data_IF_386067357120
#
_entry.id   IF_386067357120
#
_cell.length_a   1.000
_cell.length_b   1.000
_cell.length_c   1.000
_cell.angle_alpha   90.00
_cell.angle_beta   90.00
_cell.angle_gamma   90.00
#
_symmetry.space_group_name_H-M   'P 1'
#
loop_
_entity.id
_entity.type
_entity.pdbx_description
1 polymer ?
#
# COMPACT_ATOMS: atom_id res chain seq x y z
N UNK A 1 -77.58 17.59 13.40
CA UNK A 1 -76.95 18.41 11.62
C UNK A 1 -75.71 18.21 12.55
N UNK A 2 -75.70 19.41 13.81
CA UNK A 2 -74.51 20.18 14.29
C UNK A 2 -73.56 19.19 15.25
N UNK A 3 -73.80 18.18 16.09
CA UNK A 3 -72.99 17.21 16.66
C UNK A 3 -72.00 16.15 15.95
N UNK A 4 -72.78 15.56 14.07
CA UNK A 4 -71.73 14.93 13.34
C UNK A 4 -70.93 15.85 12.87
N UNK A 5 -70.87 16.98 12.51
CA UNK A 5 -70.19 18.17 11.83
C UNK A 5 -69.49 18.38 13.24
N UNK A 6 -69.47 18.83 14.32
CA UNK A 6 -68.11 18.70 15.17
C UNK A 6 -67.49 17.53 15.52
N UNK A 7 -68.39 16.27 15.33
CA UNK A 7 -67.25 15.28 15.79
C UNK A 7 -66.70 15.12 14.62
N UNK A 8 -66.98 14.83 13.67
CA UNK A 8 -66.05 14.91 12.46
C UNK A 8 -64.97 15.98 12.25
N UNK A 9 -65.06 17.17 12.77
CA UNK A 9 -63.76 18.49 12.89
C UNK A 9 -62.96 18.17 13.87
N UNK A 10 -63.15 17.43 15.17
CA UNK A 10 -62.41 17.14 15.82
C UNK A 10 -61.88 15.84 15.41
N UNK A 11 -62.59 15.07 14.51
CA UNK A 11 -61.23 14.04 14.83
C UNK A 11 -60.47 14.23 13.26
N UNK A 12 -60.82 14.53 12.39
CA UNK A 12 -59.95 15.82 11.43
C UNK A 12 -58.70 16.67 11.98
N UNK A 13 -58.97 17.26 12.93
CA UNK A 13 -57.99 18.18 14.03
C UNK A 13 -57.03 16.74 14.43
N UNK A 14 -57.38 15.91 15.28
CA UNK A 14 -56.84 14.82 16.25
C UNK A 14 -55.89 14.43 15.11
N UNK A 15 -56.25 13.57 13.93
CA UNK A 15 -55.51 13.14 12.59
C UNK A 15 -54.25 13.87 12.38
N UNK A 16 -54.56 15.52 11.87
CA UNK A 16 -53.85 16.61 11.64
C UNK A 16 -52.57 16.46 12.68
N UNK A 17 -53.10 16.53 14.00
CA UNK A 17 -51.98 16.81 15.11
C UNK A 17 -51.04 15.43 14.61
N UNK A 18 -51.70 13.88 14.61
CA UNK A 18 -50.89 12.45 14.62
C UNK A 18 -49.96 12.76 13.48
N UNK A 19 -50.38 13.25 12.43
CA UNK A 19 -49.33 13.42 11.23
C UNK A 19 -48.37 14.33 11.19
N UNK A 20 -48.19 15.88 12.03
CA UNK A 20 -47.26 16.72 12.50
C UNK A 20 -46.85 16.17 13.45
N UNK A 21 -47.27 15.78 14.17
CA UNK A 21 -45.64 14.97 15.22
C UNK A 21 -45.19 13.74 14.73
N UNK A 22 -45.40 13.21 14.16
CA UNK A 22 -44.68 12.13 13.39
C UNK A 22 -43.44 12.75 12.20
N UNK A 23 -43.98 14.05 11.74
CA UNK A 23 -43.16 14.57 10.50
C UNK A 23 -41.95 14.91 11.53
N UNK A 24 -42.60 15.42 12.20
CA UNK A 24 -41.75 16.40 13.55
C UNK A 24 -40.51 15.86 14.28
N UNK A 25 -41.14 14.16 14.65
CA UNK A 25 -39.88 12.95 14.91
C UNK A 25 -39.06 12.64 13.92
N UNK A 26 -39.27 12.55 12.95
CA UNK A 26 -38.83 12.29 11.30
C UNK A 26 -37.72 13.06 11.32
N UNK A 27 -38.19 14.04 11.13
CA UNK A 27 -37.18 15.32 10.88
C UNK A 27 -36.09 15.82 12.07
N UNK A 28 -36.64 15.57 13.28
CA UNK A 28 -35.91 15.56 14.44
C UNK A 28 -34.66 14.37 14.53
N UNK A 29 -34.88 13.10 13.95
CA UNK A 29 -34.08 11.86 14.00
C UNK A 29 -33.01 12.17 13.09
N UNK A 30 -33.74 12.57 11.64
CA UNK A 30 -32.52 12.88 10.76
C UNK A 30 -30.80 13.66 10.82
N UNK A 31 -31.42 14.58 11.73
CA UNK A 31 -30.13 15.38 12.58
C UNK A 31 -29.33 14.74 13.09
N UNK A 32 -29.26 13.40 13.10
CA UNK A 32 -28.02 13.20 14.27
C UNK A 32 -27.69 11.34 14.03
N UNK A 33 -28.00 11.06 13.02
CA UNK A 33 -27.01 9.80 12.43
C UNK A 33 -25.61 9.90 12.46
N UNK A 34 -24.85 9.52 13.86
CA UNK A 34 -23.87 9.04 13.57
C UNK A 34 -23.27 7.66 12.36
N UNK A 35 -23.17 8.87 11.45
CA UNK A 35 -22.57 7.54 10.36
C UNK A 35 -21.52 6.67 10.79
N UNK A 36 -21.77 5.28 10.87
CA UNK A 36 -21.06 4.34 11.15
C UNK A 36 -20.36 4.04 9.28
N UNK A 37 -19.25 4.59 9.60
CA UNK A 37 -18.13 4.65 8.67
C UNK A 37 -17.72 3.12 8.10
N UNK A 38 -17.09 2.18 9.38
CA UNK A 38 -16.92 1.10 9.35
C UNK A 38 -18.41 0.21 7.99
N UNK A 39 -19.51 0.67 9.10
CA UNK A 39 -20.53 -0.35 8.09
C UNK A 39 -20.66 0.07 6.73
N UNK A 40 -20.67 1.79 6.53
CA UNK A 40 -20.66 2.01 5.06
C UNK A 40 -19.21 1.51 4.27
N UNK A 41 -18.56 1.12 4.77
CA UNK A 41 -17.31 0.74 4.19
C UNK A 41 -17.45 -0.49 4.00
N UNK A 42 -18.49 -1.79 3.98
CA UNK A 42 -18.65 -3.06 4.14
C UNK A 42 -18.96 -3.30 3.23
N UNK A 43 -20.44 -2.30 2.31
CA UNK A 43 -20.95 -2.39 1.28
C UNK A 43 -19.50 -1.64 0.18
N UNK A 44 -19.63 -3.10 -0.50
CA UNK A 44 -18.51 -3.12 -1.95
C UNK A 44 -18.98 -1.70 -2.95
N UNK A 45 -19.93 -1.31 -3.24
CA UNK A 45 -20.01 -0.27 -4.51
C UNK A 45 -19.27 1.30 -3.51
N UNK A 46 -20.07 1.41 -2.46
CA UNK A 46 -19.33 2.10 -1.42
C UNK A 46 -17.62 2.57 -1.76
N UNK A 47 -16.95 1.05 -0.83
CA UNK A 47 -15.90 0.88 -0.53
C UNK A 47 -15.25 1.26 -2.09
N UNK A 48 -16.07 0.59 -3.36
CA UNK A 48 -15.50 1.30 -4.44
C UNK A 48 -14.80 2.99 -5.12
N UNK A 49 -15.99 3.23 -4.85
CA UNK A 49 -16.13 4.79 -4.54
C UNK A 49 -15.71 5.54 -4.07
N UNK A 50 -15.29 5.14 -2.89
CA UNK A 50 -14.49 6.30 -1.86
C UNK A 50 -13.09 5.60 -2.15
N UNK A 51 -12.48 4.12 -2.58
CA UNK A 51 -11.54 4.18 -3.28
C UNK A 51 -10.70 4.66 -4.82
N UNK A 52 -12.22 4.65 -5.45
CA UNK A 52 -11.83 5.66 -6.55
C UNK A 52 -11.64 7.31 -6.23
N UNK A 53 -12.66 7.84 -5.98
CA UNK A 53 -12.20 8.96 -5.54
C UNK A 53 -10.97 9.54 -4.83
N UNK A 54 -10.83 8.33 -3.79
CA UNK A 54 -8.75 8.70 -3.37
C UNK A 54 -8.22 8.75 -4.48
N UNK A 55 -8.05 7.80 -5.58
CA UNK A 55 -7.50 7.41 -6.48
C UNK A 55 -7.24 8.71 -7.77
N UNK A 56 -8.50 9.45 -8.04
CA UNK A 56 -8.41 10.17 -8.92
C UNK A 56 -8.50 11.40 -8.58
N UNK A 57 -8.35 11.83 -7.44
CA UNK A 57 -8.04 13.04 -6.24
C UNK A 57 -6.49 13.21 -6.19
N UNK A 58 -5.82 14.34 -6.79
CA UNK A 58 -3.98 14.25 -6.21
C UNK A 58 -4.37 14.53 -4.97
N UNK A 59 -4.65 15.23 -4.03
CA UNK A 59 -4.56 15.58 -2.57
C UNK A 59 -4.76 14.60 -1.77
N UNK A 60 -6.13 14.04 -2.06
CA UNK A 60 -6.48 12.45 -1.48
C UNK A 60 -5.39 11.37 -1.47
N UNK A 61 -4.97 11.18 -2.74
CA UNK A 61 -3.94 10.61 -2.76
C UNK A 61 -2.48 10.38 -1.78
N UNK A 62 -2.44 12.15 -2.06
CA UNK A 62 -1.05 12.46 -1.18
C UNK A 62 -1.38 12.10 0.22
N UNK A 63 -1.93 12.14 0.73
CA UNK A 63 -2.54 12.37 2.07
C UNK A 63 -2.64 10.83 2.62
N UNK A 64 -3.36 10.07 1.29
CA UNK A 64 -2.98 8.76 1.64
C UNK A 64 -2.32 7.79 1.51
N UNK A 65 -1.41 8.28 1.02
CA UNK A 65 0.12 7.67 0.96
C UNK A 65 1.12 8.49 1.98
N UNK A 66 0.60 9.78 2.64
CA UNK A 66 1.18 9.97 3.78
C UNK A 66 1.42 8.73 4.55
N UNK A 67 -0.69 8.51 5.17
CA UNK A 67 -1.13 7.75 6.11
C UNK A 67 -0.52 6.32 6.34
N UNK A 68 0.16 6.17 4.77
CA UNK A 68 0.70 4.34 4.35
C UNK A 68 1.85 4.39 4.82
N UNK A 69 2.71 5.87 4.65
CA UNK A 69 4.01 5.74 4.72
C UNK A 69 4.36 5.54 6.66
N UNK A 70 3.57 6.13 7.13
CA UNK A 70 3.44 5.63 8.85
C UNK A 70 3.11 4.39 9.11
N UNK A 71 2.52 3.37 8.44
CA UNK A 71 1.54 2.08 8.72
C UNK A 71 2.96 0.89 7.97
N UNK A 72 3.69 0.46 8.76
CA UNK A 72 4.42 -0.71 8.96
C UNK A 72 3.78 -2.13 7.93
N UNK A 73 2.45 -2.23 8.23
CA UNK A 73 2.03 -3.47 7.36
C UNK A 73 1.46 -2.89 5.95
N UNK A 74 1.17 -1.62 5.63
CA UNK A 74 1.10 -1.06 4.34
C UNK A 74 2.11 -0.79 3.66
N UNK A 75 3.48 -0.98 4.17
CA UNK A 75 4.90 -0.75 3.81
C UNK A 75 5.29 -2.26 3.61
N UNK A 76 5.21 -3.14 4.48
CA UNK A 76 5.80 -4.67 3.66
C UNK A 76 4.49 -4.85 2.85
N UNK A 77 3.57 -4.65 2.26
CA UNK A 77 2.22 -4.72 1.72
C UNK A 77 2.78 -3.94 0.21
N UNK A 78 3.27 -3.03 0.13
CA UNK A 78 4.07 -2.02 -0.76
C UNK A 78 5.53 -2.62 -1.62
N UNK A 79 6.39 -3.28 -0.43
CA UNK A 79 8.12 -3.68 -0.71
C UNK A 79 7.30 -5.21 -1.31
N UNK A 80 6.54 -5.81 -0.67
CA UNK A 80 6.47 -7.43 -1.56
C UNK A 80 5.55 -7.32 -3.13
N UNK A 81 4.73 -5.97 -3.53
CA UNK A 81 4.76 -5.80 -4.20
C UNK A 81 5.62 -6.03 -5.57
N UNK A 82 5.60 -7.10 -6.33
CA UNK A 82 6.61 -7.42 -7.94
C UNK A 82 6.04 -6.31 -8.76
N UNK A 83 4.78 -6.14 -9.10
CA UNK A 83 4.24 -5.42 -10.11
C UNK A 83 4.71 -4.11 -9.73
N UNK A 84 5.20 -3.50 -8.53
CA UNK A 84 4.82 -2.01 -8.36
C UNK A 84 6.59 -1.84 -8.40
N UNK A 85 7.46 -2.67 -7.73
CA UNK A 85 8.40 -2.91 -7.91
C UNK A 85 9.03 -3.17 -9.39
N UNK A 86 8.64 -4.11 -10.31
CA UNK A 86 8.72 -4.09 -11.78
C UNK A 86 8.50 -2.71 -12.66
N UNK A 87 7.34 -2.28 -12.45
CA UNK A 87 7.21 -1.05 -12.70
C UNK A 87 8.11 0.31 -12.54
N UNK A 88 8.89 0.47 -10.82
CA UNK A 88 9.70 1.39 -10.83
C UNK A 88 11.39 0.78 -11.53
N UNK A 89 11.53 -0.26 -11.55
CA UNK A 89 12.60 -0.68 -12.43
C UNK A 89 12.74 -0.33 -13.62
N UNK A 90 11.51 -0.75 -14.30
CA UNK A 90 11.57 -0.89 -15.78
C UNK A 90 11.58 0.38 -16.24
N UNK A 91 10.59 1.50 -15.65
CA UNK A 91 10.36 3.29 -16.04
C UNK A 91 11.71 3.92 -15.77
N UNK A 92 11.05 5.18 -15.66
CA UNK A 92 11.79 6.41 -15.49
C UNK A 92 12.25 6.39 -13.81
N UNK A 93 11.73 5.67 -12.71
CA UNK A 93 12.28 5.56 -11.35
C UNK A 93 13.77 4.93 -11.36
N UNK A 94 14.12 3.98 -12.17
CA UNK A 94 15.85 3.96 -11.78
C UNK A 94 16.41 4.99 -12.97
N UNK A 95 15.72 5.40 -13.94
CA UNK A 95 16.33 6.43 -14.48
C UNK A 95 16.82 7.79 -13.34
N UNK A 96 15.39 7.91 -12.76
CA UNK A 96 15.78 9.07 -11.73
C UNK A 96 16.41 9.04 -10.36
N UNK A 97 16.96 8.08 -9.77
CA UNK A 97 18.15 7.36 -8.97
C UNK A 97 18.83 7.87 -9.68
N UNK A 98 19.81 7.48 -10.67
CA UNK A 98 20.60 7.57 -11.58
C UNK A 98 21.12 9.21 -12.00
N UNK A 99 19.83 10.36 -12.29
CA UNK A 99 20.47 11.62 -12.98
C UNK A 99 20.23 12.05 -11.64
N UNK A 100 19.97 11.60 -10.51
CA UNK A 100 20.54 12.51 -8.93
C UNK A 100 21.75 11.96 -8.63
N UNK A 101 22.58 12.27 -9.70
CA UNK A 101 24.11 11.90 -9.73
C UNK A 101 24.56 12.19 -8.72
N UNK A 102 24.79 13.18 -7.51
CA UNK A 102 25.82 13.40 -6.62
C UNK A 102 25.61 11.88 -5.46
N UNK A 103 24.61 11.66 -5.04
CA UNK A 103 24.46 10.78 -3.97
C UNK A 103 25.41 9.11 -5.31
N UNK A 104 25.12 8.91 -6.32
CA UNK A 104 25.82 7.68 -7.31
C UNK A 104 26.95 8.09 -7.95
N UNK A 105 27.71 9.59 -7.99
CA UNK A 105 28.91 9.87 -7.69
C UNK A 105 29.48 9.78 -6.89
N UNK A 106 29.01 10.13 -5.80
CA UNK A 106 29.82 9.69 -4.48
C UNK A 106 29.99 8.06 -3.72
N UNK A 107 28.59 7.55 -3.87
CA UNK A 107 28.72 6.19 -4.09
C UNK A 107 30.01 5.20 -4.91
N UNK A 108 30.10 5.45 -6.06
CA UNK A 108 30.90 5.23 -7.34
C UNK A 108 32.40 6.34 -7.67
N UNK A 109 32.40 7.51 -7.54
CA UNK A 109 33.56 8.00 -7.16
C UNK A 109 34.53 7.76 -6.01
N UNK A 110 33.80 7.42 -4.92
CA UNK A 110 34.58 6.85 -3.45
C UNK A 110 35.36 5.43 -4.01
N UNK A 111 36.43 5.05 -5.17
CA UNK A 111 36.79 4.01 -5.69
C UNK A 111 37.42 3.15 -4.19
N UNK A 112 37.68 4.09 -2.94
CA UNK A 112 38.37 3.30 -2.04
C UNK A 112 37.12 2.02 -1.28
N UNK A 113 35.89 2.74 -1.41
CA UNK A 113 34.51 2.55 -1.21
C UNK A 113 33.90 1.03 -1.72
N UNK A 114 33.83 1.61 -3.18
CA UNK A 114 33.93 0.40 -4.29
C UNK A 114 34.52 -0.73 -4.11
N UNK A 115 36.05 -0.05 -4.30
CA UNK A 115 36.90 -1.24 -4.23
C UNK A 115 36.77 -1.91 -3.12
N UNK A 116 36.68 -1.78 -2.02
CA UNK A 116 36.47 -2.53 -0.58
C UNK A 116 35.41 -3.28 -0.69
N UNK A 117 33.74 -2.77 -1.04
CA UNK A 117 33.04 -3.88 -1.20
C UNK A 117 32.89 -4.69 -2.50
N UNK A 118 33.67 -4.56 -4.04
CA UNK A 118 34.06 -5.40 -4.82
C UNK A 118 34.65 -6.37 -4.29
N UNK A 119 35.93 -6.05 -3.29
CA UNK A 119 37.05 -6.98 -2.81
C UNK A 119 36.47 -8.05 -1.46
N UNK A 120 35.53 -7.58 -1.27
CA UNK A 120 34.71 -8.17 -0.11
C UNK A 120 33.54 -9.11 -0.34
N UNK A 121 33.89 -10.18 -1.21
CA UNK A 121 33.07 -11.26 -1.79
C UNK A 121 32.29 -11.93 -0.31
N UNK A 122 32.72 -11.55 1.09
CA UNK A 122 31.41 -11.62 1.74
C UNK A 122 30.54 -10.85 1.73
N UNK A 123 30.43 -9.69 1.43
CA UNK A 123 29.29 -9.35 1.75
C UNK A 123 28.35 -8.74 0.11
N UNK A 124 29.21 -9.25 -0.87
CA UNK A 124 28.61 -9.51 -2.12
C UNK A 124 27.37 -10.54 -1.88
N UNK A 125 28.14 -12.05 -1.35
CA UNK A 125 27.84 -13.55 -0.74
C UNK A 125 26.05 -13.26 -0.30
N UNK A 126 26.35 -11.77 0.72
CA UNK A 126 25.09 -12.20 1.48
C UNK A 126 24.18 -11.67 1.20
N UNK A 127 24.48 -10.42 -0.07
CA UNK A 127 23.73 -9.54 -0.81
C UNK A 127 22.29 -10.68 -1.56
N UNK A 128 23.81 -11.28 -1.92
CA UNK A 128 23.06 -12.20 -3.37
C UNK A 128 21.52 -13.20 -2.65
N UNK A 129 22.92 -14.35 -1.33
CA UNK A 129 21.45 -15.38 -0.47
C UNK A 129 20.21 -13.94 -0.38
N UNK A 130 20.19 -13.02 0.21
CA UNK A 130 18.88 -12.19 0.54
C UNK A 130 18.17 -11.81 -0.90
N UNK A 131 18.76 -11.85 -1.80
CA UNK A 131 17.88 -11.50 -3.08
C UNK A 131 17.68 -12.61 -3.71
N UNK A 132 17.87 -13.59 -3.43
CA UNK A 132 17.29 -15.07 -3.84
C UNK A 132 16.10 -15.60 -2.84
N UNK A 133 16.57 -15.24 -1.28
CA UNK A 133 15.68 -15.57 -0.41
C UNK A 133 13.93 -14.66 -0.59
N UNK A 134 14.45 -13.46 -0.90
CA UNK A 134 12.84 -12.60 -1.48
C UNK A 134 12.63 -12.72 -2.92
N UNK A 135 13.18 -13.51 -3.89
CA UNK A 135 12.32 -14.26 -4.97
C UNK A 135 12.59 -13.12 -5.74
N UNK A 136 13.61 -12.17 -5.81
CA UNK A 136 14.61 -11.18 -6.58
C UNK A 136 15.03 -11.72 -7.84
N UNK A 137 15.91 -12.88 -7.60
CA UNK A 137 17.18 -13.99 -8.16
C UNK A 137 16.84 -15.12 -7.74
N UNK A 138 16.38 -16.04 -9.29
CA UNK A 138 16.27 -17.38 -9.43
C UNK A 138 17.24 -18.30 -9.31
N UNK A 139 16.78 -19.43 -8.75
CA UNK A 139 18.37 -20.25 -8.18
C UNK A 139 19.50 -19.83 -9.46
N UNK A 140 18.91 -20.58 -10.74
CA UNK A 140 20.04 -20.12 -11.83
C UNK A 140 20.76 -19.42 -12.45
N UNK A 141 20.20 -17.99 -11.86
CA UNK A 141 20.75 -16.92 -11.85
C UNK A 141 21.56 -16.74 -10.98
N UNK A 142 21.44 -17.42 -9.80
CA UNK A 142 22.36 -17.49 -8.38
C UNK A 142 23.76 -18.28 -9.00
N UNK A 143 23.26 -19.65 -9.33
CA UNK A 143 24.41 -20.38 -9.60
C UNK A 143 25.39 -19.55 -10.35
N UNK A 144 24.76 -19.23 -11.46
CA UNK A 144 25.78 -18.23 -12.79
C UNK A 144 26.39 -17.43 -12.40
N UNK A 145 25.97 -16.31 -12.00
CA UNK A 145 26.37 -15.26 -11.05
C UNK A 145 27.58 -15.41 -10.01
N UNK A 146 26.95 -17.07 -8.56
CA UNK A 146 28.10 -17.10 -8.00
C UNK A 146 29.65 -17.85 -9.05
N UNK A 147 29.26 -19.10 -9.82
CA UNK A 147 30.46 -19.17 -10.60
C UNK A 147 31.44 -18.21 -11.52
N UNK A 148 30.64 -17.61 -12.13
CA UNK A 148 31.57 -16.26 -12.74
C UNK A 148 32.09 -15.19 -11.69
N UNK A 149 31.86 -15.47 -10.70
CA UNK A 149 32.46 -14.54 -8.87
C UNK A 149 33.64 -15.35 -8.97
N UNK A 150 33.68 -17.10 -8.74
CA UNK A 150 35.02 -17.69 -8.77
C UNK A 150 35.88 -17.66 -10.05
N UNK A 151 34.85 -17.43 -11.25
CA UNK A 151 36.35 -17.29 -11.76
C UNK A 151 37.10 -16.39 -11.98
N UNK A 152 36.27 -15.00 -11.48
CA UNK A 152 37.30 -14.03 -11.24
C UNK A 152 38.00 -13.40 -10.24
N UNK A 153 37.81 -14.38 -9.41
CA UNK A 153 39.22 -14.93 -7.88
C UNK A 153 38.63 -14.39 -6.95
N UNK A 154 37.06 -14.10 -6.93
CA UNK A 154 36.78 -13.31 -5.33
C UNK A 154 36.84 -14.50 -4.82
N UNK A 155 37.00 -14.32 -3.40
CA UNK A 155 37.11 -14.95 -2.23
C UNK A 155 35.63 -15.28 -1.70
N UNK A 156 35.21 -16.86 -2.52
CA UNK A 156 33.91 -17.10 -1.97
C UNK A 156 33.76 -18.28 -0.77
N UNK A 157 34.72 -18.29 0.38
CA UNK A 157 34.74 -19.23 1.33
C UNK A 157 33.00 -19.04 1.90
N UNK A 158 32.26 -18.42 2.01
CA UNK A 158 31.24 -18.64 2.85
C UNK A 158 30.17 -19.29 1.82
N UNK A 159 30.38 -19.83 0.36
CA UNK A 159 29.30 -20.45 -0.13
C UNK A 159 29.42 -21.92 -0.60
N UNK A 160 30.62 -22.61 0.17
CA UNK A 160 30.90 -23.80 -0.28
C UNK A 160 29.86 -24.68 0.78
N UNK A 161 28.94 -23.87 1.60
CA UNK A 161 27.95 -24.85 2.37
C UNK A 161 26.53 -24.54 1.97
N UNK A 162 26.09 -24.43 0.52
CA UNK A 162 24.99 -24.10 0.10
C UNK A 162 24.52 -25.26 -0.48
N UNK A 163 25.60 -26.39 -0.44
CA UNK A 163 25.33 -27.49 -1.19
C UNK A 163 24.70 -28.90 -0.01
N UNK A 164 23.96 -28.82 1.14
CA UNK A 164 23.68 -29.70 2.08
C UNK A 164 22.27 -28.88 2.58
N UNK A 165 21.46 -28.64 1.61
CA UNK A 165 19.81 -28.59 2.28
C UNK A 165 18.60 -28.45 1.76
N UNK A 166 18.64 -30.03 0.71
CA UNK A 166 17.82 -30.40 0.33
C UNK A 166 18.01 -32.00 0.44
N UNK A 167 17.43 -32.58 1.58
CA UNK A 167 16.81 -33.84 1.79
C UNK A 167 15.61 -33.81 2.52
#
# INVERSE_FOLDING_TARGET
MTDIFNNLKTNIMRTLVIIFSIIGLITLNSCKQETDVKAMLQNSETRSEVIKTIAENHDFMTEFMENMQGNNHAMQMMQGNKKMMGTMMQGEGMQMMMKDSAMMKQMMGNKQMMHSMMNDGKMMEKMMKMMHEKGMMSEDCMESCTKMMGEKGMNMQGMNNMDKSNN
#
